data_IF_979383690952
#
_entry.id   IF_979383690952
#
_cell.length_a   1.000
_cell.length_b   1.000
_cell.length_c   1.000
_cell.angle_alpha   90.00
_cell.angle_beta   90.00
_cell.angle_gamma   90.00
#
_symmetry.space_group_name_H-M   'P 1'
#
loop_
_entity.id
_entity.type
_entity.pdbx_description
1 polymer ?
#
# COMPACT_ATOMS: atom_id res chain seq x y z
N UNK A 1 -1.26 -3.69 -22.39
CA UNK A 1 -1.29 -2.29 -22.41
C UNK A 1 -3.12 -2.25 -22.81
N UNK A 2 -3.51 -1.51 -22.31
CA UNK A 2 -5.08 -0.74 -22.33
C UNK A 2 -4.95 0.24 -23.23
N UNK A 3 -5.44 0.22 -24.63
CA UNK A 3 -5.91 1.31 -25.57
C UNK A 3 -7.18 2.35 -24.79
N UNK A 4 -6.86 3.72 -24.11
CA UNK A 4 -8.09 4.37 -24.01
C UNK A 4 -8.36 5.08 -25.14
N UNK A 5 -9.13 5.48 -26.07
CA UNK A 5 -8.99 5.75 -27.60
C UNK A 5 -7.58 5.59 -27.68
N UNK A 6 -7.01 7.03 -28.20
CA UNK A 6 -5.78 7.06 -29.23
C UNK A 6 -4.41 6.93 -28.15
N UNK A 7 -4.97 6.65 -26.62
CA UNK A 7 -3.55 7.13 -25.77
C UNK A 7 -3.30 5.58 -25.36
N UNK A 8 -2.08 4.79 -25.25
CA UNK A 8 -1.92 3.62 -24.51
C UNK A 8 -1.43 4.16 -23.38
N UNK A 9 -2.58 3.63 -22.54
CA UNK A 9 -1.66 3.80 -21.20
C UNK A 9 -1.25 2.12 -20.54
N UNK A 10 0.29 1.93 -20.37
CA UNK A 10 0.63 1.17 -19.83
C UNK A 10 -0.29 0.54 -18.34
N UNK A 11 -0.43 -0.35 -18.92
CA UNK A 11 -1.18 -1.57 -18.14
C UNK A 11 -0.20 -1.59 -16.18
N UNK A 12 -0.82 -0.98 -16.01
CA UNK A 12 -0.49 -0.51 -14.23
C UNK A 12 0.25 -1.76 -13.81
N UNK A 13 0.85 -1.54 -12.91
CA UNK A 13 1.96 -1.95 -11.54
C UNK A 13 1.66 -3.94 -11.63
N UNK A 14 -0.06 -4.00 -11.47
CA UNK A 14 0.56 -5.50 -11.34
C UNK A 14 1.06 -6.41 -12.33
N UNK A 15 0.84 -5.84 -13.62
CA UNK A 15 2.02 -6.51 -14.38
C UNK A 15 3.46 -6.61 -14.29
N UNK A 16 3.84 -6.22 -13.34
CA UNK A 16 5.38 -6.52 -12.97
C UNK A 16 5.52 -6.98 -11.24
N UNK A 17 4.12 -6.93 -10.91
CA UNK A 17 4.05 -8.20 -9.38
C UNK A 17 3.92 -9.47 -9.48
N UNK A 18 3.33 -9.55 -11.04
CA UNK A 18 2.40 -10.66 -11.24
C UNK A 18 3.56 -11.60 -12.20
N UNK A 19 4.80 -10.78 -12.46
CA UNK A 19 5.86 -11.57 -12.92
C UNK A 19 6.58 -13.12 -12.24
N UNK A 20 6.92 -14.20 -12.96
CA UNK A 20 6.98 -15.50 -12.72
C UNK A 20 8.54 -15.15 -11.58
N UNK A 21 8.67 -15.72 -10.66
CA UNK A 21 9.89 -15.74 -9.75
C UNK A 21 10.48 -14.16 -9.15
N UNK A 22 9.23 -13.46 -9.06
CA UNK A 22 9.81 -12.03 -8.33
C UNK A 22 8.46 -12.65 -6.94
N UNK A 23 9.92 -11.98 -5.78
CA UNK A 23 9.27 -11.87 -4.54
C UNK A 23 8.37 -10.12 -4.09
N UNK A 24 7.52 -10.15 -4.03
CA UNK A 24 6.78 -9.14 -3.57
C UNK A 24 5.91 -9.42 -2.08
N UNK A 25 6.71 -8.29 -1.46
CA UNK A 25 6.34 -8.21 0.70
C UNK A 25 5.31 -6.71 0.15
N UNK A 26 4.33 -7.39 1.22
CA UNK A 26 3.09 -6.08 1.13
C UNK A 26 3.84 -5.34 2.93
N UNK A 27 4.09 -3.88 2.67
CA UNK A 27 5.10 -3.62 4.16
C UNK A 27 3.37 -2.39 4.10
N UNK A 28 3.58 -2.46 5.16
CA UNK A 28 2.47 -1.26 6.11
C UNK A 28 3.18 -0.70 6.96
N UNK A 29 2.83 1.03 6.86
CA UNK A 29 3.24 1.81 7.96
C UNK A 29 1.33 2.71 8.32
N UNK A 30 1.64 2.80 9.40
CA UNK A 30 1.03 3.26 9.97
C UNK A 30 1.43 4.32 11.24
N UNK A 31 1.15 5.65 11.33
CA UNK A 31 1.42 6.79 11.78
C UNK A 31 0.39 7.58 12.33
N UNK A 32 0.16 7.87 13.87
CA UNK A 32 -0.63 9.45 14.19
C UNK A 32 0.34 9.53 15.11
N UNK A 33 -0.57 10.71 14.59
CA UNK A 33 -0.02 12.62 15.49
C UNK A 33 -0.80 13.09 16.12
N UNK A 34 -1.06 13.95 16.67
CA UNK A 34 -2.39 14.91 17.38
C UNK A 34 -2.58 15.50 16.17
N UNK A 35 -1.90 15.96 14.94
CA UNK A 35 -2.68 16.66 13.60
C UNK A 35 -3.24 15.70 13.24
N UNK A 36 -2.67 14.18 12.71
CA UNK A 36 -3.01 13.34 11.59
C UNK A 36 -3.31 12.11 11.97
N UNK A 37 -3.97 11.30 11.18
CA UNK A 37 -3.76 9.54 11.00
C UNK A 37 -3.55 9.73 9.80
N UNK A 38 -2.23 9.06 9.42
CA UNK A 38 -1.62 8.59 8.23
C UNK A 38 -1.37 6.99 7.95
N UNK A 39 -1.86 5.96 7.01
CA UNK A 39 -1.66 4.90 6.82
C UNK A 39 -0.78 4.90 5.32
N UNK A 40 0.38 4.27 4.84
CA UNK A 40 0.71 3.67 3.70
C UNK A 40 0.87 2.37 3.50
N UNK A 41 0.54 2.02 2.26
CA UNK A 41 1.32 0.91 1.98
C UNK A 41 2.36 0.87 0.65
N UNK A 42 3.31 -0.09 1.09
CA UNK A 42 4.63 -0.38 -0.50
C UNK A 42 4.47 -1.52 -0.61
N UNK A 43 5.24 -1.92 -1.92
CA UNK A 43 5.13 -3.32 -1.96
C UNK A 43 6.49 -3.13 -2.64
N UNK A 44 7.95 -3.54 -1.54
CA UNK A 44 8.94 -4.35 -2.12
C UNK A 44 9.21 -4.63 -3.77
N UNK A 45 9.69 -4.89 -4.36
CA UNK A 45 9.93 -5.52 -5.36
C UNK A 45 11.28 -6.22 -5.47
N UNK A 46 11.17 -7.63 -5.44
CA UNK A 46 12.89 -7.86 -5.82
C UNK A 46 12.50 -9.17 -6.71
N UNK A 47 13.62 -9.06 -7.82
CA UNK A 47 13.94 -10.55 -8.58
C UNK A 47 15.01 -10.64 -8.79
N UNK A 48 15.81 -11.52 -9.29
CA UNK A 48 16.90 -12.67 -9.11
C UNK A 48 17.95 -11.53 -10.28
N UNK A 49 17.41 -10.99 -10.91
CA UNK A 49 18.68 -10.21 -12.04
C UNK A 49 18.21 -8.56 -12.20
N UNK A 50 17.52 -8.29 -11.55
CA UNK A 50 17.04 -6.64 -11.09
C UNK A 50 17.48 -6.27 -9.89
N UNK A 51 17.81 -4.60 -10.11
CA UNK A 51 18.37 -4.14 -8.85
C UNK A 51 16.46 -4.25 -8.19
N UNK A 52 16.45 -4.18 -6.84
CA UNK A 52 14.99 -4.39 -5.86
C UNK A 52 14.35 -2.67 -6.29
N UNK A 53 13.42 -2.50 -6.38
CA UNK A 53 12.71 -0.98 -6.51
C UNK A 53 11.43 -0.65 -5.59
N UNK A 54 10.75 -0.47 -5.17
CA UNK A 54 9.58 -0.19 -3.96
C UNK A 54 8.45 0.47 -4.37
N UNK A 55 7.78 0.13 -4.64
CA UNK A 55 6.03 1.16 -5.17
C UNK A 55 5.20 1.41 -4.27
N UNK A 56 4.70 2.81 -3.98
CA UNK A 56 3.66 3.00 -3.32
C UNK A 56 2.49 2.56 -3.85
N UNK A 57 1.66 1.82 -3.20
CA UNK A 57 0.30 1.20 -3.48
C UNK A 57 -0.35 1.80 -3.36
N UNK A 58 -0.61 2.21 -1.55
CA UNK A 58 -1.33 3.35 -1.27
C UNK A 58 -1.31 4.12 0.32
N UNK A 59 -1.17 5.31 0.12
CA UNK A 59 -1.09 6.54 1.11
C UNK A 59 -2.73 7.50 1.23
N UNK A 60 -3.11 7.38 2.85
CA UNK A 60 -4.27 7.52 2.78
C UNK A 60 -3.33 8.97 4.44
N UNK A 61 -3.97 10.10 4.26
CA UNK A 61 -4.00 10.57 5.68
C UNK A 61 -5.39 11.58 5.86
N UNK A 62 -5.82 10.86 7.22
CA UNK A 62 -6.84 11.71 7.74
C UNK A 62 -6.50 12.30 8.83
N UNK A 63 -7.40 13.54 8.85
CA UNK A 63 -7.83 14.44 10.04
C UNK A 63 -7.80 13.67 11.00
N UNK A 64 -7.93 13.79 12.22
CA UNK A 64 -8.59 12.95 13.47
C UNK A 64 -9.67 13.98 13.87
N UNK A 65 -10.87 13.14 14.44
CA UNK A 65 -11.77 14.19 14.88
C UNK A 65 -11.52 15.34 15.94
N UNK A 66 -12.50 16.10 15.70
CA UNK A 66 -12.41 17.56 16.40
C UNK A 66 -12.57 17.23 18.58
N UNK A 67 -12.90 15.99 18.61
CA UNK A 67 -12.96 15.41 19.88
C UNK A 67 -11.37 15.02 20.43
N UNK A 68 -10.81 15.72 21.78
CA UNK A 68 -10.21 15.18 22.56
C UNK A 68 -9.91 13.34 22.24
N UNK A 69 -9.13 13.08 22.13
CA UNK A 69 -8.91 11.49 21.34
C UNK A 69 -7.42 11.65 22.12
N UNK A 70 -7.42 10.36 23.23
CA UNK A 70 -6.06 10.28 23.52
C UNK A 70 -5.06 9.48 22.63
N UNK A 71 -4.30 9.44 22.21
CA UNK A 71 -2.81 9.33 21.45
C UNK A 71 -3.01 7.61 21.32
N UNK A 72 -2.92 6.97 21.97
CA UNK A 72 -3.37 5.12 21.91
C UNK A 72 -4.22 5.16 20.76
N UNK A 73 -5.81 5.64 21.14
CA UNK A 73 -7.14 5.91 20.52
C UNK A 73 -6.43 5.64 18.95
N UNK A 74 -5.75 7.23 18.71
CA UNK A 74 -5.03 7.22 17.25
C UNK A 74 -4.65 6.94 17.07
N UNK A 75 -3.27 6.00 17.48
CA UNK A 75 -2.86 5.41 17.05
C UNK A 75 -3.34 3.73 16.20
N UNK A 76 -4.22 3.46 17.65
CA UNK A 76 -4.54 2.13 17.09
C UNK A 76 -5.81 2.39 15.65
N UNK A 77 -6.21 3.66 15.81
CA UNK A 77 -7.31 3.88 14.49
C UNK A 77 -6.43 3.84 13.43
N UNK A 78 -4.95 4.41 13.34
CA UNK A 78 -4.40 4.47 11.97
C UNK A 78 -3.55 2.85 11.79
N UNK A 79 -3.48 2.08 12.72
CA UNK A 79 -3.43 0.92 12.52
C UNK A 79 -4.27 -0.02 11.89
N UNK A 80 -5.37 0.37 12.07
CA UNK A 80 -6.71 0.14 11.49
C UNK A 80 -6.77 0.31 9.78
N UNK A 81 -6.97 1.59 9.60
CA UNK A 81 -7.02 2.06 8.25
C UNK A 81 -5.35 1.15 7.53
N UNK A 82 -4.43 0.67 8.10
CA UNK A 82 -3.15 0.25 7.74
C UNK A 82 -3.92 -1.36 7.83
N UNK A 83 -4.59 -2.08 8.36
CA UNK A 83 -5.21 -3.05 7.96
C UNK A 83 -6.07 -3.52 7.07
N UNK A 84 -7.01 -2.34 6.65
CA UNK A 84 -7.97 -2.69 5.98
C UNK A 84 -7.03 -2.33 4.89
N UNK A 85 -6.65 -1.51 4.12
CA UNK A 85 -5.74 -1.29 2.69
C UNK A 85 -5.40 -2.55 2.82
N UNK A 86 -4.41 -2.79 3.49
CA UNK A 86 -3.79 -4.23 3.29
C UNK A 86 -5.08 -5.19 2.79
N UNK A 87 -6.42 -5.50 3.62
CA UNK A 87 -7.06 -6.49 3.00
C UNK A 87 -7.69 -6.36 1.19
N UNK A 88 -7.51 -4.94 1.35
CA UNK A 88 -8.24 -4.59 0.22
C UNK A 88 -6.93 -4.96 -1.16
N UNK A 89 -5.21 -4.36 -0.83
CA UNK A 89 -4.93 -4.87 -1.74
C UNK A 89 -4.24 -5.66 -1.86
N UNK A 90 -4.48 -7.28 -0.57
CA UNK A 90 -4.43 -8.86 -1.25
C UNK A 90 -5.07 -8.92 -1.75
N UNK A 91 -6.84 -8.47 -1.76
CA UNK A 91 -7.81 -8.82 -3.09
C UNK A 91 -7.45 -8.92 -4.21
N UNK A 92 -6.95 -7.49 -4.53
CA UNK A 92 -6.46 -6.70 -5.92
C UNK A 92 -5.47 -7.69 -6.33
N UNK A 93 -4.38 -7.96 -5.86
CA UNK A 93 -3.27 -8.43 -5.76
C UNK A 93 -2.49 -9.82 -5.00
N UNK A 94 -2.82 -10.94 -5.35
CA UNK A 94 -3.19 -12.00 -4.56
C UNK A 94 -1.47 -12.45 -4.07
N UNK A 95 -0.43 -11.99 -5.08
CA UNK A 95 0.63 -12.46 -4.96
C UNK A 95 1.68 -12.23 -4.07
N UNK A 96 1.43 -11.21 -3.35
CA UNK A 96 2.06 -10.79 -1.98
C UNK A 96 2.32 -12.24 -1.14
N UNK A 97 3.83 -12.06 -0.95
CA UNK A 97 4.25 -13.05 -0.13
C UNK A 97 3.78 -12.61 1.40
N UNK A 98 3.47 -13.42 2.36
CA UNK A 98 3.20 -12.91 3.72
C UNK A 98 4.26 -12.92 4.24
N UNK A 99 4.83 -11.97 5.28
CA UNK A 99 6.24 -11.62 5.92
C UNK A 99 5.76 -12.19 7.70
#
# INVERSE_FOLDING_TARGET
MRRLGHVSVAQGIKKRIDEPGVKVELHLFSVASEFDKRAAAYAPVSYLKKPPYCILLYSKSSVPPIEEITKPKLEMSASVLGIRASEVLRRVCPNFSAI
#
